data_IF_469744086737
#
_entry.id   IF_469744086737
#
_cell.length_a   1.000
_cell.length_b   1.000
_cell.length_c   1.000
_cell.angle_alpha   90.00
_cell.angle_beta   90.00
_cell.angle_gamma   90.00
#
_symmetry.space_group_name_H-M   'P 1'
#
loop_
_entity.id
_entity.type
_entity.pdbx_description
1 polymer ?
#
# COMPACT_ATOMS: atom_id res chain seq x y z
N UNK A 1 -19.69 -7.82 -5.08
CA UNK A 1 -20.16 -9.51 -5.12
C UNK A 1 -20.93 -10.02 -3.43
N UNK A 2 -20.38 -9.40 -2.46
CA UNK A 2 -21.09 -10.12 -1.09
C UNK A 2 -22.02 -10.59 -0.86
N UNK A 3 -22.78 -10.38 -2.03
CA UNK A 3 -24.69 -10.88 -2.05
C UNK A 3 -25.40 -12.07 -2.14
N UNK A 4 -24.76 -12.19 -3.15
CA UNK A 4 -24.51 -13.93 -4.10
C UNK A 4 -24.10 -14.84 -3.04
N UNK A 5 -22.87 -14.02 -2.36
CA UNK A 5 -21.85 -15.26 -1.48
C UNK A 5 -22.93 -15.47 -0.16
N UNK A 6 -23.45 -14.19 0.19
CA UNK A 6 -24.05 -14.34 1.58
C UNK A 6 -25.24 -15.27 1.45
N UNK A 7 -25.85 -15.91 0.30
CA UNK A 7 -27.27 -16.65 0.00
C UNK A 7 -26.79 -17.54 0.08
N UNK A 8 -25.33 -17.98 -0.77
CA UNK A 8 -25.18 -19.16 -0.93
C UNK A 8 -24.31 -19.79 0.23
N UNK A 9 -23.85 -19.01 1.06
CA UNK A 9 -23.49 -19.42 1.91
C UNK A 9 -24.21 -19.89 3.28
N UNK A 10 -25.68 -19.78 3.43
CA UNK A 10 -26.76 -20.02 3.96
C UNK A 10 -27.43 -21.24 3.76
N UNK A 11 -27.05 -21.63 2.44
CA UNK A 11 -27.23 -22.82 1.72
C UNK A 11 -25.98 -24.14 1.73
N UNK A 12 -24.94 -24.18 1.55
CA UNK A 12 -23.73 -25.02 1.72
C UNK A 12 -23.13 -24.85 3.03
N UNK A 13 -23.55 -23.78 3.90
CA UNK A 13 -22.64 -23.40 5.17
C UNK A 13 -21.20 -22.30 4.40
N UNK A 14 -20.56 -21.96 5.33
CA UNK A 14 -19.51 -20.96 5.63
C UNK A 14 -17.96 -21.82 5.09
N UNK A 15 -18.16 -22.95 5.63
CA UNK A 15 -16.33 -23.50 5.42
C UNK A 15 -16.31 -23.84 3.80
N UNK A 16 -16.55 -24.33 3.18
CA UNK A 16 -16.76 -24.92 2.03
C UNK A 16 -16.30 -23.76 1.03
N UNK A 17 -17.65 -22.61 1.34
CA UNK A 17 -16.91 -21.23 0.71
C UNK A 17 -15.36 -20.67 0.92
N UNK A 18 -15.17 -20.85 1.56
CA UNK A 18 -13.72 -20.36 2.46
C UNK A 18 -12.89 -21.10 1.45
N UNK A 19 -13.27 -22.67 1.83
CA UNK A 19 -12.03 -23.11 1.02
C UNK A 19 -12.12 -22.93 -0.28
N UNK A 20 -12.91 -22.82 -1.24
CA UNK A 20 -13.09 -22.36 -2.37
C UNK A 20 -12.36 -21.02 -2.65
N UNK A 21 -12.98 -20.51 -1.79
CA UNK A 21 -12.01 -18.97 -2.44
C UNK A 21 -10.28 -18.89 -1.70
N UNK A 22 -9.74 -20.14 -0.84
CA UNK A 22 -8.34 -20.14 -1.17
C UNK A 22 -7.79 -21.23 -2.16
N UNK A 23 -8.39 -21.91 -2.66
CA UNK A 23 -8.25 -22.76 -3.86
C UNK A 23 -8.22 -21.45 -5.11
N UNK A 24 -9.42 -20.76 -4.80
CA UNK A 24 -9.33 -19.80 -6.16
C UNK A 24 -8.47 -18.65 -6.13
N UNK A 25 -7.91 -17.94 -4.82
CA UNK A 25 -6.48 -17.77 -4.58
C UNK A 25 -4.91 -18.06 -5.16
N UNK A 26 -4.73 -19.59 -4.49
CA UNK A 26 -4.09 -20.05 -4.82
C UNK A 26 -3.85 -20.35 -6.36
N UNK A 27 -4.60 -21.00 -7.09
CA UNK A 27 -4.57 -20.92 -8.75
C UNK A 27 -4.76 -19.27 -9.54
N UNK A 28 -5.13 -18.57 -8.86
CA UNK A 28 -4.57 -16.68 -8.99
C UNK A 28 -3.31 -16.46 -8.96
N UNK A 29 -2.74 -17.05 -7.60
CA UNK A 29 -1.17 -16.95 -7.98
C UNK A 29 -0.32 -17.62 -8.62
N UNK A 30 -0.74 -18.74 -8.84
CA UNK A 30 -0.12 -19.61 -9.75
C UNK A 30 -0.45 -19.52 -11.07
N UNK A 31 -1.03 -18.96 -11.62
CA UNK A 31 -1.78 -18.33 -12.83
C UNK A 31 -0.75 -17.07 -13.37
N UNK A 32 -0.20 -16.29 -12.26
CA UNK A 32 0.07 -14.71 -11.81
C UNK A 32 1.76 -15.26 -12.62
N UNK A 33 2.31 -16.37 -11.23
CA UNK A 33 4.10 -17.23 -11.37
C UNK A 33 3.97 -17.62 -13.02
N UNK A 34 3.03 -18.39 -13.63
CA UNK A 34 3.14 -18.78 -14.54
C UNK A 34 3.25 -17.44 -15.86
N UNK A 35 2.45 -16.60 -15.75
CA UNK A 35 2.19 -15.43 -17.00
C UNK A 35 3.93 -14.99 -16.66
N UNK A 36 4.32 -14.43 -15.19
CA UNK A 36 5.43 -14.23 -15.62
C UNK A 36 6.68 -14.59 -15.78
N UNK A 37 6.71 -15.89 -15.10
CA UNK A 37 8.00 -17.06 -15.92
C UNK A 37 8.27 -17.50 -16.96
N UNK A 38 6.51 -17.48 -17.90
CA UNK A 38 6.90 -17.57 -19.46
C UNK A 38 6.49 -15.82 -19.83
N UNK A 39 6.91 -15.14 -19.67
CA UNK A 39 7.07 -13.77 -20.37
C UNK A 39 7.13 -13.18 -21.89
N UNK A 40 7.57 -14.81 -22.28
CA UNK A 40 8.32 -14.81 -24.01
C UNK A 40 7.25 -15.19 -24.52
N UNK A 41 6.45 -16.27 -23.78
CA UNK A 41 5.73 -17.13 -24.98
C UNK A 41 3.88 -16.60 -24.55
N UNK A 42 3.95 -15.59 -23.91
CA UNK A 42 2.71 -14.82 -23.29
C UNK A 42 2.87 -13.58 -23.30
N UNK A 43 2.11 -12.62 -23.41
CA UNK A 43 2.12 -11.18 -23.27
C UNK A 43 1.73 -10.90 -21.96
N UNK A 44 2.88 -9.83 -21.34
CA UNK A 44 2.04 -9.28 -19.74
C UNK A 44 0.97 -8.60 -19.60
N UNK A 45 0.42 -8.72 -20.83
CA UNK A 45 -1.31 -7.93 -20.45
C UNK A 45 -2.33 -9.19 -19.98
N UNK A 46 -1.83 -10.55 -20.62
CA UNK A 46 -2.66 -11.62 -19.61
C UNK A 46 -2.47 -11.56 -17.96
N UNK A 47 -1.71 -10.80 -17.23
CA UNK A 47 -2.08 -10.24 -16.12
C UNK A 47 -3.51 -9.94 -15.57
N UNK A 48 -4.15 -9.36 -16.95
CA UNK A 48 -5.47 -8.67 -16.17
C UNK A 48 -6.31 -9.53 -16.40
N UNK A 49 -6.28 -10.70 -16.63
CA UNK A 49 -7.20 -12.07 -16.23
C UNK A 49 -7.64 -12.34 -14.54
N UNK A 50 -6.24 -11.92 -13.95
CA UNK A 50 -6.40 -12.23 -12.28
C UNK A 50 -7.48 -12.46 -11.49
N UNK A 51 -8.13 -10.87 -11.97
CA UNK A 51 -9.51 -10.94 -11.19
C UNK A 51 -10.74 -11.88 -11.72
N UNK A 52 -10.45 -12.56 -12.51
CA UNK A 52 -11.36 -13.51 -12.88
C UNK A 52 -11.57 -14.77 -12.18
N UNK A 53 -10.09 -14.97 -11.78
CA UNK A 53 -10.39 -16.22 -10.07
C UNK A 53 -10.91 -15.43 -9.09
N UNK A 54 -10.86 -14.37 -9.30
CA UNK A 54 -11.69 -13.56 -7.78
C UNK A 54 -13.00 -13.97 -8.01
N UNK A 55 -13.58 -13.75 -8.70
CA UNK A 55 -14.99 -13.06 -9.10
C UNK A 55 -15.38 -15.18 -8.97
N UNK A 56 -14.57 -16.28 -9.00
CA UNK A 56 -15.78 -17.47 -8.69
C UNK A 56 -14.79 -17.57 -7.21
N UNK A 57 -13.52 -17.27 -6.57
CA UNK A 57 -13.51 -17.37 -4.85
C UNK A 57 -14.44 -16.54 -3.98
N UNK A 58 -15.02 -15.39 -4.75
CA UNK A 58 -15.37 -14.18 -4.45
C UNK A 58 -14.34 -12.91 -4.02
N UNK A 59 -13.17 -13.36 -3.67
CA UNK A 59 -11.94 -12.74 -3.45
C UNK A 59 -11.98 -11.83 -1.90
N UNK A 60 -10.83 -11.61 -1.85
CA UNK A 60 -10.60 -10.76 -0.67
C UNK A 60 -12.21 -9.92 0.82
N UNK A 61 -12.93 -10.08 -0.18
CA UNK A 61 -13.81 -9.12 0.43
C UNK A 61 -14.98 -10.25 1.12
N UNK A 62 -14.85 -11.00 0.47
CA UNK A 62 -15.74 -12.19 0.80
C UNK A 62 -14.84 -13.67 2.29
N UNK A 63 -13.95 -13.41 1.77
CA UNK A 63 -12.76 -14.15 2.49
C UNK A 63 -12.81 -13.34 4.05
N UNK A 64 -12.32 -11.87 4.26
CA UNK A 64 -12.39 -11.35 5.51
C UNK A 64 -13.63 -11.17 6.20
N UNK A 65 -15.15 -11.26 5.03
CA UNK A 65 -16.17 -10.99 5.85
C UNK A 65 -16.43 -12.87 6.63
N UNK A 66 -16.13 -13.71 6.06
CA UNK A 66 -16.50 -15.13 6.79
C UNK A 66 -15.83 -15.24 7.80
N UNK A 67 -14.30 -14.96 7.61
CA UNK A 67 -13.36 -15.20 8.65
C UNK A 67 -13.21 -14.24 10.16
N UNK A 68 -13.89 -12.78 10.44
CA UNK A 68 -14.78 -12.27 11.16
C UNK A 68 -16.10 -12.93 11.58
N UNK A 69 -17.07 -13.42 10.67
CA UNK A 69 -18.27 -13.70 11.07
C UNK A 69 -17.74 -15.41 12.16
N UNK A 70 -16.68 -16.04 11.34
CA UNK A 70 -16.19 -17.46 11.79
C UNK A 70 -15.78 -16.91 13.69
N UNK A 71 -15.16 -15.72 13.95
CA UNK A 71 -14.49 -14.93 15.04
C UNK A 71 -15.53 -14.79 15.92
N UNK A 72 -16.66 -14.27 15.26
CA UNK A 72 -17.88 -13.88 16.13
C UNK A 72 -18.49 -14.65 16.65
N UNK A 73 -18.52 -15.83 15.83
CA UNK A 73 -19.48 -17.30 16.47
C UNK A 73 -19.30 -17.84 17.21
N UNK A 74 -17.34 -18.16 17.50
CA UNK A 74 -16.73 -18.53 18.45
C UNK A 74 -16.74 -17.72 19.65
N UNK A 75 -17.36 -16.81 20.19
CA UNK A 75 -17.18 -16.14 21.59
C UNK A 75 -18.57 -15.17 21.46
N UNK A 76 -18.94 -15.34 22.87
CA UNK A 76 -20.55 -14.36 22.62
C UNK A 76 -20.16 -13.11 22.44
N UNK A 77 -21.38 -12.29 22.45
CA UNK A 77 -20.91 -11.06 20.91
C UNK A 77 -21.14 -10.04 21.97
N UNK A 78 -21.23 -10.02 23.26
CA UNK A 78 -20.92 -8.92 24.36
C UNK A 78 -19.60 -8.83 24.13
N UNK A 79 -18.74 -9.76 24.70
CA UNK A 79 -17.49 -10.34 24.48
C UNK A 79 -16.46 -9.27 23.45
N UNK A 80 -17.33 -10.54 22.00
CA UNK A 80 -16.26 -9.89 20.86
C UNK A 80 -16.62 -8.71 20.69
N UNK A 81 -17.55 -7.82 21.10
CA UNK A 81 -17.55 -6.21 20.80
C UNK A 81 -16.78 -5.41 21.43
N UNK A 82 -16.45 -5.76 22.91
CA UNK A 82 -15.66 -4.99 23.74
C UNK A 82 -14.27 -5.29 23.57
N UNK A 83 -14.07 -7.06 23.46
CA UNK A 83 -12.53 -7.55 22.32
C UNK A 83 -12.20 -6.49 21.56
N UNK A 84 -13.03 -6.69 20.16
CA UNK A 84 -12.66 -6.01 18.86
C UNK A 84 -12.60 -4.37 19.44
N UNK A 85 -13.49 -3.58 19.95
CA UNK A 85 -13.42 -2.59 20.21
C UNK A 85 -11.36 -1.79 20.52
N UNK A 86 -11.19 -2.78 21.79
CA UNK A 86 -9.79 -2.62 22.50
C UNK A 86 -9.11 -2.95 21.31
N UNK A 87 -9.34 -4.34 20.40
CA UNK A 87 -7.86 -4.61 19.33
C UNK A 87 -7.87 -2.57 18.06
N UNK A 88 -9.31 -2.49 18.26
CA UNK A 88 -8.95 -1.29 17.23
C UNK A 88 -8.57 -0.01 17.77
N UNK A 89 -8.88 -0.09 18.94
CA UNK A 89 -8.40 1.49 19.62
C UNK A 89 -6.35 0.97 19.75
N UNK A 90 -5.85 0.25 19.94
CA UNK A 90 -4.49 -0.20 19.46
C UNK A 90 -4.14 0.02 18.67
N UNK A 91 -4.57 0.11 17.43
CA UNK A 91 -4.18 -0.37 16.21
C UNK A 91 -4.65 1.04 15.33
N UNK A 92 -5.22 1.92 16.08
CA UNK A 92 -5.63 3.03 15.95
C UNK A 92 -4.48 4.11 16.09
N UNK A 93 -4.28 3.80 17.47
CA UNK A 93 -2.84 4.47 18.25
C UNK A 93 -1.62 4.35 17.49
N UNK A 94 -1.69 2.96 17.02
CA UNK A 94 -0.38 2.75 16.26
C UNK A 94 0.02 3.19 14.63
N UNK A 95 -1.47 3.33 13.75
CA UNK A 95 -1.55 3.98 13.22
C UNK A 95 -1.38 5.62 12.92
N UNK A 96 -1.81 5.97 13.92
CA UNK A 96 -1.81 7.35 14.30
C UNK A 96 -0.20 8.04 14.49
N UNK A 97 0.57 7.00 15.01
CA UNK A 97 2.11 6.80 15.82
C UNK A 97 2.89 6.97 14.60
N UNK A 98 2.37 5.92 14.00
CA UNK A 98 3.16 5.52 12.39
C UNK A 98 2.77 6.27 11.21
N UNK A 99 1.52 7.31 10.86
CA UNK A 99 1.19 8.35 10.27
C UNK A 99 1.61 9.71 10.74
N UNK A 100 1.86 9.81 12.20
CA UNK A 100 2.23 11.26 12.66
C UNK A 100 3.84 11.33 12.42
N UNK A 101 4.44 9.87 12.37
CA UNK A 101 5.76 10.24 12.49
C UNK A 101 6.26 10.50 10.93
N UNK A 102 5.04 10.00 10.24
CA UNK A 102 5.70 10.32 8.63
C UNK A 102 5.73 11.89 8.59
N UNK A 103 4.76 12.56 8.95
CA UNK A 103 5.07 14.15 8.45
C UNK A 103 6.61 14.98 8.71
N UNK A 104 7.19 14.85 9.89
CA UNK A 104 8.36 15.20 10.46
C UNK A 104 9.48 14.65 9.38
N UNK A 105 9.32 13.25 9.18
CA UNK A 105 10.26 12.54 7.49
C UNK A 105 9.73 12.92 6.29
N UNK A 106 8.76 13.23 6.27
CA UNK A 106 8.34 13.96 4.94
C UNK A 106 8.65 15.52 5.06
N UNK A 107 8.37 16.40 5.80
CA UNK A 107 9.38 17.30 6.00
C UNK A 107 10.95 17.59 6.15
N UNK A 108 11.23 16.61 6.43
CA UNK A 108 12.92 16.45 6.46
C UNK A 108 13.80 16.19 4.81
N UNK A 109 12.20 15.97 3.99
CA UNK A 109 12.81 15.78 2.12
C UNK A 109 13.30 16.97 1.85
N UNK A 110 14.57 16.97 1.24
CA UNK A 110 15.06 18.09 0.75
C UNK A 110 14.33 19.31 -0.16
N UNK A 111 13.66 20.34 0.20
CA UNK A 111 12.70 21.24 -0.94
C UNK A 111 14.09 21.81 -1.47
N UNK A 112 13.08 21.48 -2.99
CA UNK A 112 14.08 21.55 -4.06
C UNK A 112 14.36 23.45 -4.75
N UNK A 113 13.97 24.23 -3.87
CA UNK A 113 13.99 25.64 -3.94
C UNK A 113 15.51 25.25 -3.50
N UNK A 114 16.15 24.74 -2.59
CA UNK A 114 17.32 25.45 -2.37
C UNK A 114 18.82 24.36 -3.09
N UNK A 115 18.25 23.31 -4.36
CA UNK A 115 19.24 22.82 -5.51
C UNK A 115 19.09 23.99 -6.69
N UNK A 116 17.98 24.79 -7.05
CA UNK A 116 17.47 25.75 -7.86
C UNK A 116 18.47 27.01 -7.39
N UNK A 117 18.51 27.55 -6.27
CA UNK A 117 19.26 28.44 -5.33
C UNK A 117 20.96 28.15 -5.61
N UNK A 118 21.11 27.18 -5.53
CA UNK A 118 22.74 26.68 -5.32
C UNK A 118 22.67 26.85 -6.64
N UNK A 119 22.17 26.27 -7.51
CA UNK A 119 22.38 25.96 -8.52
C UNK A 119 22.08 27.35 -9.69
N UNK A 120 21.53 27.82 -9.60
CA UNK A 120 21.63 29.21 -9.87
C UNK A 120 22.25 30.78 -9.44
N UNK A 121 23.19 30.31 -8.32
CA UNK A 121 24.69 31.01 -8.27
C UNK A 121 25.95 30.25 -8.75
N UNK A 122 25.79 29.27 -9.07
CA UNK A 122 26.27 28.20 -10.13
C UNK A 122 26.74 28.42 -11.58
N UNK A 123 25.17 28.64 -11.99
CA UNK A 123 25.25 28.55 -12.93
C UNK A 123 25.14 30.22 -13.84
N UNK A 124 25.57 30.97 -13.03
CA UNK A 124 26.25 32.24 -14.02
C UNK A 124 27.12 32.44 -15.54
N UNK A 125 27.86 31.42 -14.63
CA UNK A 125 29.37 30.61 -15.87
C UNK A 125 28.72 29.73 -17.29
N UNK A 126 27.35 29.38 -17.27
CA UNK A 126 27.93 28.64 -17.99
C UNK A 126 25.64 28.18 -18.65
N UNK A 127 25.66 28.66 -19.99
CA UNK A 127 24.49 29.01 -20.67
C UNK A 127 23.82 27.67 -21.19
N UNK A 128 21.96 28.25 -20.54
CA UNK A 128 20.76 27.87 -21.14
C UNK A 128 20.55 26.01 -21.37
N UNK A 129 19.34 25.79 -21.01
CA UNK A 129 18.48 24.88 -21.27
C UNK A 129 18.20 24.04 -22.58
N UNK A 130 17.59 22.68 -21.96
CA UNK A 130 16.25 22.36 -22.60
C UNK A 130 15.95 21.29 -21.38
N UNK A 131 14.64 21.89 -20.68
CA UNK A 131 12.83 21.11 -20.95
C UNK A 131 12.87 19.73 -21.04
N UNK A 132 12.40 19.36 -20.29
CA UNK A 132 11.20 18.68 -19.35
C UNK A 132 10.64 17.54 -20.40
N UNK A 133 11.47 16.47 -20.74
CA UNK A 133 10.98 15.28 -21.13
C UNK A 133 11.75 14.25 -20.36
N UNK A 134 12.53 14.73 -19.44
CA UNK A 134 13.53 13.81 -18.95
C UNK A 134 12.34 12.36 -17.84
N UNK A 135 11.66 12.77 -17.24
CA UNK A 135 11.20 11.86 -16.47
C UNK A 135 10.18 10.45 -17.16
N UNK A 136 10.05 10.59 -18.81
CA UNK A 136 9.54 9.87 -19.47
C UNK A 136 10.81 8.80 -20.24
N UNK A 137 11.62 9.60 -20.57
CA UNK A 137 13.22 8.55 -20.63
C UNK A 137 13.98 7.85 -19.62
N UNK A 138 13.60 8.29 -18.44
CA UNK A 138 14.17 7.35 -17.44
C UNK A 138 13.46 5.92 -17.48
N UNK A 139 11.93 5.93 -17.54
CA UNK A 139 11.12 5.28 -17.93
C UNK A 139 11.39 4.24 -18.69
N UNK A 140 11.36 4.61 -20.15
CA UNK A 140 10.76 4.25 -21.60
C UNK A 140 12.34 2.77 -22.07
N UNK A 141 13.53 3.19 -21.58
CA UNK A 141 14.12 2.10 -21.37
C UNK A 141 15.01 0.83 -20.41
N UNK A 142 14.01 0.38 -20.07
CA UNK A 142 14.46 -0.97 -19.27
C UNK A 142 15.49 -1.34 -19.82
N UNK A 143 16.76 -1.97 -19.61
CA UNK A 143 17.73 -2.73 -19.86
C UNK A 143 16.21 -3.81 -20.14
N UNK A 144 16.78 -5.08 -20.67
CA UNK A 144 16.59 -6.44 -20.47
C UNK A 144 16.61 -6.73 -19.50
N UNK A 145 15.56 -7.56 -18.60
CA UNK A 145 16.24 -8.55 -17.35
C UNK A 145 16.98 -9.08 -17.96
N UNK A 146 18.48 -8.80 -17.88
CA UNK A 146 19.13 -9.93 -17.79
C UNK A 146 19.51 -10.44 -16.82
N UNK A 147 18.49 -11.88 -17.07
CA UNK A 147 18.53 -13.31 -16.24
C UNK A 147 19.67 -13.49 -15.71
N UNK A 148 19.83 -13.23 -13.86
CA UNK A 148 21.23 -12.99 -13.71
C UNK A 148 21.13 -14.44 -13.83
N UNK A 149 22.37 -15.12 -13.93
CA UNK A 149 23.02 -16.33 -14.46
C UNK A 149 22.14 -17.38 -13.00
N UNK A 150 21.25 -17.97 -14.05
CA UNK A 150 20.51 -18.94 -12.72
C UNK A 150 21.39 -20.35 -12.67
N UNK A 151 22.34 -20.90 -12.19
CA UNK A 151 23.09 -21.66 -12.16
C UNK A 151 21.73 -22.68 -11.86
N UNK A 152 20.83 -23.34 -13.13
CA UNK A 152 20.06 -24.35 -13.19
C UNK A 152 20.49 -25.67 -12.35
N UNK A 153 20.30 -25.74 -11.12
CA UNK A 153 20.44 -27.14 -10.57
C UNK A 153 19.20 -27.97 -10.57
N UNK A 154 19.77 -29.24 -10.99
CA UNK A 154 18.54 -29.90 -11.68
C UNK A 154 18.08 -30.54 -10.46
N UNK A 155 16.78 -29.55 -10.01
CA UNK A 155 16.32 -30.38 -8.27
C UNK A 155 14.54 -29.93 -8.67
N UNK A 156 13.83 -30.71 -7.93
CA UNK A 156 12.45 -30.57 -7.60
C UNK A 156 12.54 -28.89 -7.62
N UNK A 157 11.70 -27.71 -8.39
CA UNK A 157 11.03 -26.50 -8.47
C UNK A 157 11.27 -26.27 -7.04
N UNK A 158 10.60 -26.76 -6.00
CA UNK A 158 10.15 -25.96 -4.66
C UNK A 158 11.85 -26.15 -3.52
N UNK A 159 12.21 -27.14 -4.42
CA UNK A 159 13.94 -27.20 -3.07
C UNK A 159 14.59 -26.22 -4.08
N UNK A 160 14.86 -26.01 -4.78
CA UNK A 160 15.65 -25.03 -5.83
C UNK A 160 14.90 -23.53 -5.29
N UNK A 161 13.92 -23.42 -5.36
CA UNK A 161 13.58 -21.72 -4.74
C UNK A 161 14.20 -21.72 -3.56
N UNK A 162 13.49 -22.70 -2.85
CA UNK A 162 14.20 -22.46 -1.10
C UNK A 162 15.49 -22.48 -0.68
N UNK A 163 15.98 -23.20 -1.48
CA UNK A 163 17.66 -22.99 -1.85
C UNK A 163 18.18 -22.15 -1.74
N UNK A 164 17.26 -21.46 -3.44
CA UNK A 164 17.90 -20.11 -3.69
C UNK A 164 17.44 -19.16 -3.18
N UNK A 165 16.25 -18.97 -2.61
CA UNK A 165 16.11 -17.64 -1.10
C UNK A 165 16.85 -18.29 0.03
N UNK A 166 17.49 -18.95 0.46
CA UNK A 166 18.14 -19.35 1.38
C UNK A 166 19.68 -18.84 1.75
N UNK A 167 20.32 -19.23 -0.12
CA UNK A 167 21.42 -18.74 -0.18
C UNK A 167 21.58 -16.98 -0.28
N UNK A 168 20.55 -16.62 -1.53
CA UNK A 168 20.63 -15.08 -1.51
C UNK A 168 19.93 -14.66 -0.76
N UNK A 169 19.13 -15.23 0.47
CA UNK A 169 18.28 -13.96 1.69
C UNK A 169 19.68 -13.18 1.80
N UNK A 170 20.78 -13.41 2.10
CA UNK A 170 22.02 -12.94 2.36
C UNK A 170 22.59 -12.26 2.63
N UNK A 171 22.37 -11.97 0.53
CA UNK A 171 22.82 -11.10 -0.08
C UNK A 171 21.68 -10.05 -0.32
N UNK A 172 20.52 -10.20 -0.31
CA UNK A 172 19.45 -9.10 0.31
C UNK A 172 19.05 -8.38 0.59
N UNK A 173 19.79 -9.27 2.32
CA UNK A 173 19.73 -8.10 3.11
C UNK A 173 21.32 -7.03 3.02
N UNK A 174 22.68 -7.61 2.43
CA UNK A 174 23.24 -6.53 2.54
C UNK A 174 23.19 -5.84 1.64
N UNK A 175 22.44 -5.93 0.54
CA UNK A 175 22.34 -4.75 -0.93
C UNK A 175 20.74 -3.76 0.12
N UNK A 176 20.15 -4.70 1.06
CA UNK A 176 19.39 -3.55 1.45
C UNK A 176 19.74 -2.33 2.80
N UNK A 177 21.06 -3.46 2.80
CA UNK A 177 21.47 -2.00 4.03
C UNK A 177 22.79 -1.49 3.37
N UNK A 178 23.00 -1.92 2.29
CA UNK A 178 23.68 -0.80 1.54
C UNK A 178 23.08 0.25 0.83
N UNK A 179 21.65 0.00 0.48
CA UNK A 179 20.79 1.12 -0.56
C UNK A 179 20.41 2.06 0.78
N UNK A 180 20.33 1.26 2.55
CA UNK A 180 20.18 2.36 3.47
C UNK A 180 21.26 3.05 3.62
N UNK A 181 22.98 2.86 3.60
CA UNK A 181 23.75 3.03 3.92
C UNK A 181 24.34 4.42 2.72
N UNK A 182 23.51 3.96 1.30
CA UNK A 182 24.19 5.05 0.35
C UNK A 182 23.74 6.49 0.48
N UNK A 183 22.94 6.53 0.81
CA UNK A 183 22.20 8.17 0.93
C UNK A 183 21.31 8.90 2.04
N UNK A 184 21.37 9.96 2.78
CA UNK A 184 20.45 10.57 3.36
C UNK A 184 19.07 10.19 2.84
N UNK A 185 18.84 10.61 1.49
CA UNK A 185 17.71 10.61 0.88
C UNK A 185 17.34 9.34 0.60
N UNK A 186 17.71 8.54 0.04
CA UNK A 186 17.10 6.94 0.29
C UNK A 186 16.66 6.35 2.00
N UNK A 187 16.95 7.12 2.90
CA UNK A 187 17.30 6.66 3.57
C UNK A 187 15.57 6.88 4.46
N UNK A 188 16.07 8.22 4.55
CA UNK A 188 14.49 8.98 4.83
C UNK A 188 13.49 8.27 4.07
N UNK A 189 13.41 8.17 2.80
CA UNK A 189 12.16 8.00 1.73
C UNK A 189 11.86 6.53 2.24
N UNK A 190 13.05 5.51 2.55
CA UNK A 190 12.82 4.33 2.84
C UNK A 190 11.88 3.96 3.94
N UNK A 191 12.44 4.95 5.37
CA UNK A 191 11.46 5.00 6.92
C UNK A 191 10.23 5.51 6.66
N UNK A 192 10.39 6.23 5.89
CA UNK A 192 8.30 6.56 5.50
C UNK A 192 8.19 6.07 4.95
N UNK A 193 8.35 5.00 3.98
CA UNK A 193 7.52 4.21 3.37
C UNK A 193 7.05 2.93 4.01
N UNK A 194 8.20 2.87 5.12
CA UNK A 194 7.93 1.60 5.88
C UNK A 194 7.06 2.39 6.83
N UNK A 195 7.06 3.34 7.78
CA UNK A 195 5.90 3.99 8.32
C UNK A 195 4.58 4.10 7.83
N UNK A 196 4.14 4.40 6.13
CA UNK A 196 3.05 4.67 5.55
C UNK A 196 2.70 3.52 5.83
N UNK A 197 3.63 2.26 5.65
CA UNK A 197 2.58 0.94 5.19
C UNK A 197 2.52 0.18 6.46
N UNK A 198 3.58 0.48 7.73
CA UNK A 198 2.67 0.21 8.88
C UNK A 198 1.54 0.60 8.90
N UNK A 199 1.03 2.08 8.99
CA UNK A 199 -0.22 3.23 8.83
C UNK A 199 -0.94 2.78 8.44
N UNK A 200 -1.03 2.60 7.45
CA UNK A 200 -2.00 2.49 6.64
C UNK A 200 -2.51 0.86 6.33
N UNK A 201 -2.19 -0.73 7.29
CA UNK A 201 -2.52 -1.55 7.34
C UNK A 201 -3.52 -1.39 8.61
N UNK A 202 -3.72 -0.25 9.33
CA UNK A 202 -5.08 -0.22 10.08
C UNK A 202 -6.23 0.12 9.27
N UNK A 203 -6.44 -0.20 8.23
CA UNK A 203 -7.60 -0.65 7.15
C UNK A 203 -8.03 -1.87 7.52
N UNK A 204 -7.65 -2.44 7.71
CA UNK A 204 -8.22 -4.18 8.11
C UNK A 204 -8.89 -4.28 9.02
N UNK A 205 -8.91 -3.58 10.00
CA UNK A 205 -9.72 -3.30 11.18
C UNK A 205 -11.14 -2.48 10.85
N UNK A 206 -10.32 -1.08 10.59
CA UNK A 206 -11.70 -0.21 10.43
C UNK A 206 -12.80 -0.54 9.33
N UNK A 207 -12.71 -1.51 8.55
CA UNK A 207 -13.66 -2.18 7.64
C UNK A 207 -14.33 -2.49 8.64
N UNK A 208 -14.53 -3.37 9.68
CA UNK A 208 -15.27 -4.36 10.63
C UNK A 208 -15.83 -2.85 11.37
N UNK A 209 -15.13 -2.07 11.76
CA UNK A 209 -15.64 -0.69 12.91
C UNK A 209 -17.01 -0.23 12.74
N UNK A 210 -17.53 -0.14 12.10
CA UNK A 210 -19.04 0.35 11.78
C UNK A 210 -19.71 -0.17 12.25
N UNK A 211 -19.72 -1.90 11.88
CA UNK A 211 -20.44 -2.63 12.09
C UNK A 211 -20.80 -2.93 13.91
N UNK A 212 -19.22 -2.95 14.49
CA UNK A 212 -19.36 -2.65 16.03
C UNK A 212 -20.01 -1.86 16.53
N UNK A 213 -19.72 -0.59 15.69
CA UNK A 213 -19.70 0.49 17.11
C UNK A 213 -20.84 1.37 16.55
N UNK A 214 -21.80 1.04 15.64
CA UNK A 214 -23.22 2.16 15.06
C UNK A 214 -23.85 0.54 14.47
N UNK A 215 -23.76 -0.73 14.92
CA UNK A 215 -24.67 -1.63 14.01
C UNK A 215 -25.08 -1.38 12.68
N UNK A 216 -24.42 -1.06 11.59
CA UNK A 216 -24.27 -1.30 10.58
C UNK A 216 -23.97 -2.60 10.37
N UNK A 217 -25.53 -3.13 9.11
CA UNK A 217 -25.04 -4.63 8.48
C UNK A 217 -23.97 -4.75 7.40
N UNK A 218 -22.98 -5.84 7.62
CA UNK A 218 -22.10 -6.02 6.72
C UNK A 218 -22.33 -5.57 4.99
N UNK A 219 -23.59 -5.26 4.32
CA UNK A 219 -24.16 -5.24 3.61
C UNK A 219 -23.48 -3.27 2.82
N UNK A 220 -24.12 -2.64 4.25
CA UNK A 220 -23.81 -1.05 4.57
C UNK A 220 -22.36 -0.69 4.31
N UNK A 221 -21.56 -1.66 5.30
CA UNK A 221 -19.87 -1.21 5.50
C UNK A 221 -19.56 -1.44 3.61
N UNK A 222 -20.07 -2.56 3.17
CA UNK A 222 -18.97 -2.82 2.27
C UNK A 222 -19.94 -1.89 0.68
N UNK A 223 -21.02 -0.90 1.06
CA UNK A 223 -21.30 0.46 0.33
C UNK A 223 -20.69 1.16 0.75
N UNK A 224 -20.00 1.30 1.71
CA UNK A 224 -18.79 2.00 2.31
C UNK A 224 -17.70 2.48 1.70
N UNK A 225 -17.41 1.10 1.85
CA UNK A 225 -15.75 0.41 0.48
C UNK A 225 -16.13 1.05 -0.58
N UNK A 226 -16.94 0.90 -0.94
CA UNK A 226 -17.37 0.98 -2.63
C UNK A 226 -17.47 2.61 -3.13
N UNK A 227 -18.21 3.53 -2.10
CA UNK A 227 -18.00 4.91 -2.05
C UNK A 227 -16.48 5.38 -1.51
N UNK A 228 -15.67 4.91 -0.98
CA UNK A 228 -14.34 5.11 -0.72
C UNK A 228 -13.33 5.06 -2.37
N UNK A 229 -13.71 3.65 -3.00
CA UNK A 229 -13.65 3.70 -4.43
C UNK A 229 -13.73 4.86 -5.50
N UNK A 230 -15.16 5.29 -5.21
CA UNK A 230 -15.08 6.30 -6.25
C UNK A 230 -14.87 7.75 -5.71
N UNK A 231 -14.44 8.05 -4.05
CA UNK A 231 -13.79 9.20 -3.91
C UNK A 231 -12.61 9.23 -4.64
N UNK A 232 -11.50 7.63 -4.36
CA UNK A 232 -10.56 7.82 -4.92
C UNK A 232 -10.82 7.57 -6.16
N UNK A 233 -11.28 7.11 -7.47
CA UNK A 233 -11.03 7.51 -8.15
C UNK A 233 -11.66 9.35 -8.89
N UNK A 234 -12.18 9.65 -8.32
CA UNK A 234 -12.41 11.34 -8.58
C UNK A 234 -11.07 11.68 -8.21
N UNK A 235 -10.59 11.39 -7.31
CA UNK A 235 -9.43 12.01 -6.88
C UNK A 235 -8.39 11.91 -7.60
N UNK A 236 -8.06 10.68 -7.78
CA UNK A 236 -7.17 10.27 -9.50
C UNK A 236 -6.98 10.76 -10.50
N UNK A 237 -8.40 10.94 -11.07
CA UNK A 237 -8.59 11.78 -12.22
C UNK A 237 -8.72 13.09 -12.05
N UNK A 238 -9.14 14.44 -11.18
CA UNK A 238 -8.64 15.49 -10.87
C UNK A 238 -7.10 15.73 -10.51
N UNK A 239 -6.70 14.94 -9.61
CA UNK A 239 -5.13 15.13 -9.45
C UNK A 239 -4.40 15.93 -10.67
N UNK A 240 -4.25 15.20 -11.61
CA UNK A 240 -3.67 15.80 -12.89
C UNK A 240 -4.10 17.46 -13.14
N UNK A 241 -5.46 17.51 -13.11
CA UNK A 241 -5.90 18.74 -13.41
C UNK A 241 -5.79 19.59 -12.79
N UNK A 242 -5.93 19.62 -11.39
CA UNK A 242 -5.44 20.32 -10.14
C UNK A 242 -3.96 20.28 -9.97
N UNK A 243 -2.95 19.57 -9.99
CA UNK A 243 -1.91 19.48 -9.75
C UNK A 243 -1.14 20.68 -11.30
N UNK A 244 -1.47 20.66 -12.73
CA UNK A 244 -0.83 20.94 -13.72
C UNK A 244 -2.01 22.94 -13.42
N UNK A 245 -3.18 22.70 -13.32
CA UNK A 245 -3.65 24.21 -13.15
C UNK A 245 -3.71 25.07 -12.13
N UNK A 246 -3.71 24.42 -10.87
CA UNK A 246 -3.44 25.18 -9.51
C UNK A 246 -2.02 25.50 -8.72
N UNK A 247 -1.47 23.93 -8.49
CA UNK A 247 -0.73 23.95 -7.76
C UNK A 247 0.81 24.22 -8.26
N UNK A 248 0.73 24.20 -9.83
CA UNK A 248 2.12 24.13 -10.45
C UNK A 248 2.45 25.97 -10.79
N UNK A 249 1.29 26.74 -10.70
CA UNK A 249 1.72 27.87 -11.25
C UNK A 249 1.61 29.20 -10.12
N UNK A 250 1.10 28.66 -8.33
CA UNK A 250 1.18 28.93 -7.19
C UNK A 250 2.43 28.22 -6.75
N UNK A 251 2.99 27.17 -6.86
CA UNK A 251 4.40 26.75 -5.91
C UNK A 251 5.57 26.85 -6.75
N UNK A 252 5.92 27.81 -7.61
CA UNK A 252 6.70 27.73 -8.65
C UNK A 252 7.55 27.14 -10.20
N UNK A 253 6.19 26.27 -10.37
CA UNK A 253 6.48 25.36 -11.67
C UNK A 253 7.08 24.37 -11.78
N UNK A 254 7.80 23.93 -10.50
CA UNK A 254 8.54 22.36 -10.79
C UNK A 254 7.50 21.38 -10.20
N UNK A 255 7.51 19.76 -11.29
CA UNK A 255 6.50 19.09 -10.55
C UNK A 255 6.88 18.78 -9.53
N UNK A 256 8.34 18.01 -9.26
CA UNK A 256 8.57 17.63 -7.64
C UNK A 256 8.33 18.23 -6.16
N UNK A 257 8.26 19.73 -6.28
CA UNK A 257 7.55 20.53 -5.91
C UNK A 257 6.06 20.66 -5.86
N UNK A 258 5.46 20.34 -6.77
CA UNK A 258 3.96 19.84 -6.52
C UNK A 258 3.48 18.84 -6.14
N UNK A 259 4.62 17.76 -6.01
CA UNK A 259 4.43 16.19 -5.87
C UNK A 259 4.45 16.60 -4.16
N UNK A 260 5.74 16.94 -3.61
CA UNK A 260 6.25 17.28 -2.18
C UNK A 260 5.06 18.09 -1.48
N UNK A 261 4.32 18.91 -1.75
CA UNK A 261 3.40 19.59 -1.15
C UNK A 261 1.96 18.29 -1.30
N UNK A 262 1.46 17.89 -2.67
CA UNK A 262 0.53 16.82 -2.51
C UNK A 262 0.70 15.38 -1.47
N UNK A 263 2.79 15.47 -1.14
CA UNK A 263 2.73 14.38 0.13
C UNK A 263 2.37 15.03 1.25
N UNK A 264 2.81 16.03 1.67
CA UNK A 264 2.75 16.50 2.66
C UNK A 264 1.69 17.09 3.16
N UNK A 265 0.40 17.40 2.08
CA UNK A 265 -0.85 17.83 3.01
C UNK A 265 -1.92 16.46 2.65
N UNK A 266 -1.46 15.06 2.44
CA UNK A 266 -1.68 13.55 1.71
C UNK A 266 -1.38 13.07 3.46
N UNK A 267 -0.46 13.57 3.88
CA UNK A 267 0.01 12.86 5.42
C UNK A 267 -0.53 13.12 6.14
N UNK A 268 -0.67 14.56 6.21
CA UNK A 268 -1.37 15.72 7.13
C UNK A 268 -3.12 14.88 7.23
N UNK A 269 -4.04 14.80 5.61
CA UNK A 269 -4.91 14.36 5.34
C UNK A 269 -4.97 13.09 6.59
N UNK A 270 -4.21 11.71 6.13
CA UNK A 270 -4.24 10.77 6.40
C UNK A 270 -4.47 10.78 8.08
N UNK A 271 -3.45 11.58 8.55
CA UNK A 271 -3.37 11.63 10.34
C UNK A 271 -5.19 12.37 11.05
N UNK A 272 -5.25 13.05 10.06
CA UNK A 272 -6.75 14.00 10.48
C UNK A 272 -7.89 13.20 10.22
N UNK A 273 -7.50 12.28 9.06
CA UNK A 273 -8.79 11.04 8.81
C UNK A 273 -8.78 9.88 10.19
N UNK A 274 -7.59 9.42 10.38
CA UNK A 274 -7.50 8.39 11.62
C UNK A 274 -8.32 9.41 12.59
N UNK A 275 -8.14 10.19 13.09
CA UNK A 275 -8.98 10.99 14.45
C UNK A 275 -9.97 10.67 14.09
N UNK A 276 -10.10 11.22 13.15
CA UNK A 276 -11.58 11.39 12.73
C UNK A 276 -12.93 10.63 12.93
N UNK A 277 -11.93 8.97 12.51
CA UNK A 277 -12.46 8.03 12.09
C UNK A 277 -12.86 7.27 13.41
N UNK A 278 -11.74 7.32 14.39
CA UNK A 278 -11.36 6.44 15.76
C UNK A 278 -12.05 7.56 16.70
N UNK A 279 -12.82 8.57 16.91
CA UNK A 279 -13.48 9.35 17.38
C UNK A 279 -14.76 9.91 17.09
N UNK A 280 -15.42 9.14 15.97
CA UNK A 280 -16.58 9.18 15.39
C UNK A 280 -17.72 8.55 16.17
N UNK A 281 -18.68 9.76 16.85
CA UNK A 281 -19.58 9.39 17.79
C UNK A 281 -21.03 8.98 16.56
N UNK A 282 -21.06 9.29 15.50
CA UNK A 282 -22.30 9.24 15.23
C UNK A 282 -21.71 8.46 13.60
N UNK A 283 -22.40 8.23 12.70
CA UNK A 283 -22.83 7.68 11.41
C UNK A 283 -22.13 8.40 10.78
N UNK A 284 -22.52 9.58 10.66
CA UNK A 284 -22.29 10.74 9.56
C UNK A 284 -21.04 11.38 9.92
N UNK A 285 -20.41 11.30 10.88
CA UNK A 285 -19.21 12.05 11.67
C UNK A 285 -17.98 10.84 10.85
N UNK A 286 -18.48 9.65 10.94
CA UNK A 286 -17.64 7.77 10.28
C UNK A 286 -17.55 8.57 9.23
N UNK A 287 -18.43 8.97 8.12
CA UNK A 287 -18.30 9.00 6.47
C UNK A 287 -17.74 10.35 6.55
N UNK A 288 -17.75 11.39 6.87
CA UNK A 288 -17.14 12.42 7.22
C UNK A 288 -15.03 11.93 6.95
N UNK A 289 -14.93 10.94 8.16
CA UNK A 289 -13.52 10.78 9.11
C UNK A 289 -13.18 10.11 7.47
N UNK A 290 -13.95 8.99 6.91
CA UNK A 290 -13.27 8.47 5.78
C UNK A 290 -13.28 9.10 4.60
N UNK A 291 -14.48 9.83 4.52
CA UNK A 291 -14.07 11.28 3.66
C UNK A 291 -12.35 11.74 3.40
N UNK A 292 -12.45 12.47 4.95
CA UNK A 292 -11.04 13.28 5.24
C UNK A 292 -9.72 12.34 4.87
N UNK A 293 -10.04 10.84 5.00
CA UNK A 293 -8.66 9.75 5.49
C UNK A 293 -9.03 9.56 3.70
N UNK A 294 -9.82 9.53 2.67
CA UNK A 294 -9.62 9.28 1.62
C UNK A 294 -8.75 9.92 0.63
N UNK A 295 -9.32 11.28 0.95
CA UNK A 295 -8.09 12.16 0.14
C UNK A 295 -6.57 12.36 0.44
N UNK A 296 -6.04 11.96 1.28
CA UNK A 296 -4.96 11.21 1.85
C UNK A 296 -4.27 10.08 0.34
N UNK A 297 -5.04 9.50 -0.23
CA UNK A 297 -4.68 7.92 -0.95
C UNK A 297 -4.18 8.31 -1.78
N UNK A 298 -3.42 9.29 -2.50
CA UNK A 298 -2.79 9.73 -3.62
C UNK A 298 -1.17 9.80 -3.14
N UNK A 299 -0.65 9.31 -1.34
CA UNK A 299 0.05 9.93 -0.68
C UNK A 299 1.79 8.99 -0.92
N UNK A 300 1.65 7.39 -1.22
CA UNK A 300 2.63 6.66 -1.56
C UNK A 300 2.94 7.10 -2.99
N UNK A 301 1.77 7.53 -3.76
CA UNK A 301 2.41 7.51 -5.38
C UNK A 301 3.19 9.29 -5.46
N UNK A 302 2.82 9.76 -4.79
CA UNK A 302 3.53 11.38 -4.95
C UNK A 302 4.57 11.21 -4.08
N UNK A 303 4.78 10.53 -2.90
CA UNK A 303 6.03 10.46 -2.75
C UNK A 303 6.74 9.75 -3.80
N UNK A 304 6.73 8.22 -4.01
CA UNK A 304 6.93 7.78 -5.26
C UNK A 304 7.63 8.85 -6.40
N UNK A 305 6.79 9.55 -6.56
CA UNK A 305 7.23 10.84 -8.18
C UNK A 305 8.03 11.47 -7.62
N UNK A 306 7.87 11.90 -6.36
CA UNK A 306 8.73 13.01 -5.75
C UNK A 306 9.73 12.48 -5.53
N UNK A 307 10.29 11.43 -5.46
CA UNK A 307 11.61 11.09 -5.06
C UNK A 307 12.28 10.44 -5.97
N UNK A 308 11.92 9.95 -7.16
CA UNK A 308 12.41 9.75 -8.71
C UNK A 308 12.69 10.90 -9.34
N UNK A 309 12.03 12.13 -8.67
CA UNK A 309 12.12 13.61 -9.63
C UNK A 309 13.45 13.71 -8.95
N UNK A 310 14.38 13.43 -8.12
CA UNK A 310 15.22 13.95 -7.27
C UNK A 310 16.49 13.48 -8.17
N UNK A 311 16.35 11.72 -8.28
CA UNK A 311 17.17 11.19 -8.85
C UNK A 311 17.48 11.10 -10.14
N UNK A 312 19.02 11.33 -10.67
CA UNK A 312 19.41 11.51 -12.05
C UNK A 312 19.92 10.74 -12.73
N UNK A 313 20.30 9.10 -12.49
CA UNK A 313 20.98 7.79 -12.44
C UNK A 313 19.62 6.65 -12.15
N UNK A 314 19.15 6.24 -13.62
CA UNK A 314 18.82 5.19 -13.99
C UNK A 314 18.70 4.02 -12.67
N UNK A 315 20.08 3.68 -12.73
CA UNK A 315 20.58 2.67 -11.49
C UNK A 315 19.95 3.03 -9.97
N UNK A 316 20.16 3.64 -9.50
CA UNK A 316 19.74 4.98 -8.19
C UNK A 316 18.50 4.47 -8.15
N UNK A 317 17.83 5.12 -8.92
CA UNK A 317 16.31 4.53 -9.45
C UNK A 317 15.99 3.23 -9.29
N UNK A 318 16.06 2.38 -9.77
CA UNK A 318 15.99 0.52 -9.36
C UNK A 318 16.43 0.23 -8.10
N UNK A 319 17.72 0.44 -7.86
CA UNK A 319 18.05 0.29 -6.19
C UNK A 319 17.29 0.71 -5.56
N UNK A 320 16.45 2.06 -5.30
CA UNK A 320 15.46 2.87 -4.29
C UNK A 320 14.14 2.15 -4.44
N UNK A 321 13.73 1.69 -5.83
CA UNK A 321 12.53 1.07 -5.99
C UNK A 321 12.66 -0.69 -5.36
N UNK A 322 13.59 -1.03 -5.83
CA UNK A 322 13.65 -2.43 -5.37
C UNK A 322 13.62 -2.28 -3.40
N UNK A 323 14.32 -1.08 -3.15
CA UNK A 323 14.19 -0.75 -1.54
C UNK A 323 12.85 -0.34 -0.96
N UNK A 324 11.98 0.13 -1.85
CA UNK A 324 11.07 0.43 -0.93
C UNK A 324 9.79 -0.64 -0.96
N UNK A 325 9.85 -1.33 -2.15
CA UNK A 325 9.39 -2.60 -1.84
C UNK A 325 9.78 -3.60 -0.54
N UNK A 326 11.03 -3.69 -0.45
CA UNK A 326 11.43 -4.48 0.70
C UNK A 326 10.69 -3.94 1.96
N UNK A 327 10.93 -2.71 1.87
CA UNK A 327 10.43 -2.15 3.19
C UNK A 327 8.71 -1.62 3.37
N UNK A 328 8.33 -2.08 2.15
CA UNK A 328 6.66 -2.25 1.90
C UNK A 328 6.44 -3.13 2.61
N UNK A 329 6.94 -4.20 2.07
CA UNK A 329 6.34 -6.11 2.39
C UNK A 329 7.08 -5.89 4.05
N UNK A 330 8.05 -5.57 4.19
CA UNK A 330 8.53 -5.97 5.76
C UNK A 330 7.61 -4.88 6.46
N UNK A 331 6.98 -3.80 6.20
CA UNK A 331 5.87 -3.44 7.18
C UNK A 331 4.61 -3.73 7.06
N UNK A 332 4.08 -4.67 6.09
CA UNK A 332 2.83 -5.19 5.95
C UNK A 332 2.99 -6.46 6.67
N UNK A 333 3.93 -6.94 6.41
CA UNK A 333 4.15 -8.16 7.21
C UNK A 333 4.49 -8.17 9.19
N UNK A 334 4.97 -7.19 8.87
CA UNK A 334 4.73 -6.58 10.75
C UNK A 334 2.99 -6.11 11.06
N UNK A 335 2.99 -5.56 10.55
CA UNK A 335 1.51 -4.69 10.56
C UNK A 335 0.36 -6.12 10.52
N UNK A 336 0.42 -7.19 9.85
CA UNK A 336 -0.66 -8.32 9.98
C UNK A 336 -0.03 -9.49 10.78
N UNK A 337 1.10 -9.14 11.16
CA UNK A 337 1.21 -10.03 12.81
C UNK A 337 1.35 -9.40 13.64
N UNK A 338 1.48 -7.83 13.99
CA UNK A 338 0.56 -7.33 15.11
C UNK A 338 -0.59 -7.54 15.28
N UNK A 339 -1.51 -7.30 14.24
CA UNK A 339 -3.04 -7.40 14.18
C UNK A 339 -3.25 -9.26 14.18
N UNK A 340 -2.39 -10.10 14.06
CA UNK A 340 -3.02 -11.42 14.28
C UNK A 340 -2.36 -11.87 15.84
N UNK A 341 -1.39 -11.37 16.03
CA UNK A 341 -1.37 -11.47 17.70
C UNK A 341 -1.52 -10.78 18.42
N UNK A 342 -2.34 -9.69 18.23
CA UNK A 342 -3.84 -8.80 18.97
C UNK A 342 -5.05 -9.52 19.19
N UNK A 343 -5.30 -10.66 17.88
CA UNK A 343 -6.21 -11.21 18.06
C UNK A 343 -5.86 -12.39 18.63
N UNK A 344 -5.00 -12.69 19.04
CA UNK A 344 -4.67 -14.01 19.57
C UNK A 344 -4.29 -13.97 21.13
N UNK A 345 -4.28 -12.49 21.70
CA UNK A 345 -3.95 -12.15 23.27
C UNK A 345 -5.39 -11.82 23.82
N UNK A 346 -6.23 -11.66 22.61
CA UNK A 346 -7.60 -10.94 22.81
C UNK A 346 -8.73 -11.83 23.43
N UNK A 347 -8.23 -12.93 22.23
CA UNK A 347 -9.32 -14.18 22.27
C UNK A 347 -8.79 -15.22 23.59
N UNK A 348 -7.66 -15.19 23.97
CA UNK A 348 -6.92 -15.50 25.32
C UNK A 348 -6.41 -17.36 24.78
N UNK A 349 -5.20 -17.40 25.61
CA UNK A 349 -5.09 -18.92 25.32
C UNK A 349 -6.39 -19.70 25.83
N UNK A 350 -7.07 -20.62 24.82
CA UNK A 350 -7.75 -21.45 24.85
C UNK A 350 -7.55 -22.61 26.30
#
# INVERSE_FOLDING_TARGET
MAGPYGKLARRIGKKPIMFMNLISYTLAGAYFAVVCYYHEIFDVRCIYLTPLFDIFGGGYVVFSSFTYTYISESIDQERFGFLYKLSAGEMCLLGFICLGATIPFCCLLPNTRRKHKQNSQDSNCSTKSPQSSETSSLLSTAPPFAPLPMDIEDGPMFWTIMTTLRTKARNSISTCREVLASSSLSRTTMFTFFLLTCGANIRVVFVQWPSVTYGWILAEVHAIISYEAVISSILFLTLPTISHKILKPRLGGSVSEVDLFVTKFSAVAHVVGILCIGLAPTKASYIVGVTVWRLGHGLMDALRSYVTGLLDNKEDVEQLYLGIGMVETLGAMIATASWSGLFAKVLGKG
#
